data_IF_855919875144
#
_entry.id   IF_855919875144
#
_cell.length_a   1.000
_cell.length_b   1.000
_cell.length_c   1.000
_cell.angle_alpha   90.00
_cell.angle_beta   90.00
_cell.angle_gamma   90.00
#
_symmetry.space_group_name_H-M   'P 1'
#
loop_
_entity.id
_entity.type
_entity.pdbx_description
1 polymer ?
#
# COMPACT_ATOMS: atom_id res chain seq x y z
N UNK A 1 8.09 -8.12 -15.00
CA UNK A 1 8.40 -6.64 -16.43
C UNK A 1 8.46 -5.04 -15.84
N UNK A 2 6.91 -5.29 -14.85
CA UNK A 2 6.21 -4.51 -14.04
C UNK A 2 6.81 -3.65 -13.09
N UNK A 3 7.17 -4.67 -12.29
CA UNK A 3 7.47 -5.04 -10.57
C UNK A 3 8.62 -3.95 -10.38
N UNK A 4 9.22 -3.80 -11.43
CA UNK A 4 10.74 -3.45 -11.26
C UNK A 4 11.12 -2.02 -11.35
N UNK A 5 10.45 -1.44 -12.13
CA UNK A 5 10.18 -0.12 -12.56
C UNK A 5 9.19 0.74 -11.50
N UNK A 6 8.17 0.43 -10.78
CA UNK A 6 7.57 1.28 -9.70
C UNK A 6 8.24 0.58 -8.69
N UNK A 7 9.37 -0.32 -8.25
CA UNK A 7 10.15 -0.08 -7.12
C UNK A 7 11.34 0.41 -7.11
N UNK A 8 11.94 0.78 -8.29
CA UNK A 8 12.99 2.02 -8.86
C UNK A 8 12.27 3.36 -8.13
N UNK A 9 11.19 3.90 -8.83
CA UNK A 9 10.33 5.08 -8.93
C UNK A 9 10.44 5.38 -7.48
N UNK A 10 9.88 4.09 -6.37
CA UNK A 10 9.22 4.40 -5.05
C UNK A 10 10.66 4.32 -3.94
N UNK A 11 11.74 3.72 -4.81
CA UNK A 11 12.82 4.34 -4.12
C UNK A 11 14.18 5.27 -4.22
N UNK A 12 14.00 5.55 -5.73
CA UNK A 12 14.19 7.22 -5.99
C UNK A 12 13.56 8.16 -5.11
N UNK A 13 11.99 8.16 -4.70
CA UNK A 13 11.54 8.92 -4.04
C UNK A 13 11.30 9.19 -2.70
N UNK A 14 12.65 7.98 -2.28
CA UNK A 14 12.59 7.72 -0.59
C UNK A 14 10.87 6.80 0.05
N UNK A 15 9.67 6.48 -0.91
CA UNK A 15 8.84 5.81 -0.33
C UNK A 15 9.18 4.37 -0.04
N UNK A 16 8.79 3.83 1.12
CA UNK A 16 9.04 2.37 1.27
C UNK A 16 7.54 1.47 1.09
N UNK A 17 7.87 0.93 0.57
CA UNK A 17 6.65 -0.55 0.58
C UNK A 17 6.39 -0.96 2.00
N UNK A 18 5.14 -1.17 2.61
CA UNK A 18 4.16 -2.46 3.19
C UNK A 18 3.13 -2.53 3.25
N UNK A 19 3.55 -4.09 3.22
CA UNK A 19 2.28 -4.87 2.66
C UNK A 19 1.38 -5.40 4.01
N UNK A 20 0.00 -4.67 4.22
CA UNK A 20 -1.03 -5.03 5.56
C UNK A 20 -1.44 -6.37 4.53
N UNK A 21 -1.65 -7.56 5.25
CA UNK A 21 -3.06 -8.61 5.22
C UNK A 21 -3.78 -8.50 6.13
N UNK A 22 -4.96 -8.25 5.86
CA UNK A 22 -6.18 -8.10 6.70
C UNK A 22 -7.08 -9.63 7.06
N UNK A 23 -6.05 -10.97 6.07
CA UNK A 23 -6.23 -12.51 6.51
C UNK A 23 -6.62 -12.01 8.03
N UNK A 24 -7.38 -13.98 8.57
CA UNK A 24 -7.62 -13.93 9.53
C UNK A 24 -6.42 -14.89 9.95
N UNK A 25 -5.85 -15.02 11.35
CA UNK A 25 -4.06 -15.49 11.40
C UNK A 25 -4.71 -17.06 11.36
N UNK A 26 -5.66 -18.27 10.49
CA UNK A 26 -5.58 -19.29 10.17
C UNK A 26 -5.14 -19.15 9.02
N UNK A 27 -5.67 -17.94 8.19
CA UNK A 27 -4.91 -17.97 6.53
C UNK A 27 -3.78 -17.27 6.74
N UNK A 28 -3.04 -17.21 7.71
CA UNK A 28 -1.87 -16.49 7.94
C UNK A 28 -0.61 -17.28 6.95
N UNK A 29 -0.07 -18.75 7.00
CA UNK A 29 0.25 -19.39 5.90
C UNK A 29 0.23 -19.84 4.37
N UNK A 30 -1.23 -19.36 4.35
CA UNK A 30 -1.38 -19.56 2.56
C UNK A 30 -1.00 -18.11 1.97
N UNK A 31 -1.06 -16.82 3.20
CA UNK A 31 -0.66 -15.67 2.39
C UNK A 31 0.49 -15.64 2.57
N UNK A 32 1.50 -16.12 3.28
CA UNK A 32 2.93 -16.27 2.95
C UNK A 32 3.07 -17.11 1.76
N UNK A 33 3.00 -18.35 1.21
CA UNK A 33 2.71 -18.59 -0.11
C UNK A 33 2.17 -17.98 -0.91
N UNK A 34 1.51 -17.01 -1.01
CA UNK A 34 0.76 -16.57 -2.05
C UNK A 34 2.08 -15.45 -2.43
N UNK A 35 2.34 -14.41 -0.87
CA UNK A 35 3.47 -13.56 -0.81
C UNK A 35 4.73 -14.19 -1.56
N UNK A 36 5.54 -14.59 -1.33
CA UNK A 36 6.04 -15.64 -2.18
C UNK A 36 5.89 -15.98 -3.66
N UNK A 37 5.10 -16.89 -3.76
CA UNK A 37 4.90 -16.88 -5.00
C UNK A 37 5.00 -16.20 -5.84
N UNK A 38 4.59 -14.78 -5.46
CA UNK A 38 4.17 -13.37 -6.19
C UNK A 38 5.36 -12.81 -6.03
N UNK A 39 6.24 -13.27 -5.14
CA UNK A 39 7.70 -12.57 -5.72
C UNK A 39 7.32 -10.76 -4.75
N UNK A 40 6.50 -11.02 -3.67
CA UNK A 40 5.92 -9.45 -3.42
C UNK A 40 7.10 -9.42 -2.17
N UNK A 41 8.20 -8.59 -2.50
CA UNK A 41 9.57 -8.18 -1.30
C UNK A 41 9.36 -6.79 -0.68
N UNK A 42 9.59 -7.13 0.55
CA UNK A 42 9.75 -6.22 1.45
C UNK A 42 9.34 -6.50 2.47
N UNK A 43 8.52 -5.33 3.50
CA UNK A 43 8.15 -5.48 4.96
C UNK A 43 6.74 -6.23 4.43
N UNK A 44 6.52 -7.06 5.58
CA UNK A 44 4.92 -7.69 5.62
C UNK A 44 4.04 -7.92 6.81
N UNK A 45 3.29 -7.55 7.52
CA UNK A 45 2.55 -7.10 8.30
C UNK A 45 1.46 -8.26 8.24
N UNK A 46 0.40 -9.07 9.09
CA UNK A 46 -0.89 -9.86 9.81
C UNK A 46 -1.17 -8.60 10.75
N UNK A 47 -2.46 -7.93 9.85
CA UNK A 47 -3.46 -7.20 10.90
C UNK A 47 -3.49 -7.69 12.27
N UNK A 48 -3.74 -6.99 13.27
CA UNK A 48 -4.19 -7.41 14.56
C UNK A 48 -5.41 -6.68 14.59
N UNK A 49 -6.24 -7.32 15.25
CA UNK A 49 -7.85 -7.20 15.39
C UNK A 49 -8.42 -5.57 15.62
N UNK A 50 -6.77 -5.04 16.53
CA UNK A 50 -7.38 -3.32 16.71
C UNK A 50 -6.90 -2.62 15.61
N UNK A 51 -5.43 -2.95 14.57
CA UNK A 51 -5.47 -2.75 13.42
C UNK A 51 -6.13 -2.67 12.14
N UNK A 52 -6.99 -3.84 12.20
CA UNK A 52 -8.31 -4.34 11.21
C UNK A 52 -9.56 -3.03 11.61
N UNK A 53 -9.79 -2.87 12.64
CA UNK A 53 -10.74 -2.60 12.75
C UNK A 53 -10.24 -0.66 13.00
N UNK A 54 -9.44 0.08 12.95
CA UNK A 54 -8.65 1.25 12.53
C UNK A 54 -8.77 1.55 11.06
N UNK A 55 -8.02 0.29 10.23
CA UNK A 55 -8.58 0.57 8.89
C UNK A 55 -10.09 0.29 8.12
N UNK A 56 -10.82 -0.36 9.06
CA UNK A 56 -11.99 -0.58 8.64
C UNK A 56 -12.81 0.82 9.00
N UNK A 57 -12.65 1.46 9.94
CA UNK A 57 -12.77 3.08 10.67
C UNK A 57 -12.68 3.97 9.71
N UNK A 58 -11.50 3.53 9.28
CA UNK A 58 -10.78 5.04 8.29
C UNK A 58 -11.18 4.53 6.56
N UNK A 59 -10.76 3.64 6.31
CA UNK A 59 -11.26 3.41 5.22
C UNK A 59 -12.63 2.93 4.32
N UNK A 60 -13.45 1.98 5.34
CA UNK A 60 -14.79 1.69 5.15
C UNK A 60 -15.97 1.84 4.72
N UNK A 61 -15.93 3.08 5.59
CA UNK A 61 -16.83 4.73 5.48
C UNK A 61 -18.16 4.15 4.87
N UNK A 62 -19.07 3.36 5.34
CA UNK A 62 -20.32 2.77 4.81
C UNK A 62 -20.19 1.85 3.65
N UNK A 63 -19.51 1.40 3.15
CA UNK A 63 -18.73 1.08 1.63
C UNK A 63 -18.27 -0.55 1.77
N UNK A 64 -18.45 -1.53 0.97
CA UNK A 64 -17.62 -2.69 0.74
C UNK A 64 -16.42 -1.98 -0.22
N UNK A 65 -14.85 -2.24 0.56
CA UNK A 65 -13.86 -2.25 0.18
C UNK A 65 -13.34 -3.56 -0.68
N UNK A 66 -12.71 -3.42 -1.78
CA UNK A 66 -12.25 -4.10 -2.40
C UNK A 66 -10.85 -4.79 -2.11
N UNK A 67 -10.13 -5.64 -2.07
CA UNK A 67 -9.23 -5.51 -2.00
C UNK A 67 -8.31 -6.00 -3.27
N UNK A 68 -7.12 -5.75 -3.72
CA UNK A 68 -6.14 -4.75 -3.13
C UNK A 68 -6.57 -3.50 -2.97
N UNK A 69 -6.52 -2.83 -1.94
CA UNK A 69 -5.63 -1.20 -2.11
C UNK A 69 -4.33 -0.86 -1.55
N UNK A 70 -4.05 0.31 -2.47
CA UNK A 70 -3.15 1.27 -2.26
C UNK A 70 -2.72 2.51 -1.67
N UNK A 71 -2.36 2.79 -0.76
CA UNK A 71 -2.79 3.96 0.48
C UNK A 71 -1.58 4.94 0.08
N UNK A 72 -1.40 5.94 0.21
CA UNK A 72 -0.09 6.81 0.81
C UNK A 72 -0.22 7.34 1.95
N UNK A 73 1.23 7.71 1.99
CA UNK A 73 1.36 7.98 3.64
C UNK A 73 1.92 9.38 3.53
N UNK A 74 2.26 10.40 4.06
CA UNK A 74 2.86 11.25 4.64
C UNK A 74 4.34 10.40 5.30
N UNK A 75 5.03 11.43 5.89
CA UNK A 75 6.13 10.61 6.98
C UNK A 75 6.03 11.01 8.57
N UNK A 76 4.78 11.79 9.14
CA UNK A 76 3.63 11.56 10.32
C UNK A 76 3.04 10.41 10.33
N UNK A 77 2.45 9.98 9.25
CA UNK A 77 1.53 8.97 9.30
C UNK A 77 -0.21 9.23 8.64
N UNK A 78 -0.14 10.62 8.30
CA UNK A 78 -1.15 11.35 7.60
C UNK A 78 -1.66 10.16 6.10
N UNK A 79 -2.87 10.39 6.10
CA UNK A 79 -2.98 9.64 4.87
C UNK A 79 -2.61 10.98 3.31
N UNK A 80 -2.18 10.65 2.38
CA UNK A 80 -2.44 11.09 1.29
C UNK A 80 -3.02 11.27 0.09
N UNK A 81 -3.56 9.70 -0.07
CA UNK A 81 -4.64 8.95 -0.94
C UNK A 81 -4.91 7.42 -0.05
N UNK A 82 -6.51 7.35 -0.13
CA UNK A 82 -6.87 6.06 0.25
C UNK A 82 -7.21 5.02 -0.80
N UNK A 83 -6.88 5.36 -2.38
CA UNK A 83 -7.15 5.28 -3.53
C UNK A 83 -6.09 4.94 -4.69
N UNK A 84 -4.82 5.11 -4.28
CA UNK A 84 -3.82 4.68 -5.34
C UNK A 84 -3.94 4.02 -6.37
N UNK A 85 -3.79 4.23 -7.84
CA UNK A 85 -3.87 3.13 -8.60
C UNK A 85 -3.06 2.12 -8.53
N UNK A 86 -3.62 1.01 -9.16
CA UNK A 86 -2.69 -0.07 -8.96
C UNK A 86 -1.49 0.06 -9.63
N UNK A 87 -0.45 -0.95 -8.82
CA UNK A 87 1.12 -1.04 -9.41
C UNK A 87 1.42 -1.42 -10.75
N UNK A 88 0.68 -2.26 -11.61
CA UNK A 88 0.37 -2.79 -12.59
C UNK A 88 -0.11 -1.55 -13.84
N UNK A 89 -0.39 -0.51 -13.65
CA UNK A 89 -0.45 0.46 -13.59
C UNK A 89 0.77 1.80 -13.66
N UNK A 90 1.43 1.24 -14.17
CA UNK A 90 2.91 2.26 -13.54
C UNK A 90 3.16 3.55 -13.50
N UNK A 91 2.94 3.71 -14.91
CA UNK A 91 2.58 5.61 -15.43
C UNK A 91 1.60 6.41 -14.21
N UNK A 92 0.43 5.66 -14.25
CA UNK A 92 -1.05 6.26 -13.84
C UNK A 92 -0.47 6.53 -12.28
N UNK A 93 0.71 5.64 -11.25
CA UNK A 93 0.90 5.25 -10.18
C UNK A 93 2.14 6.41 -9.83
N UNK A 94 2.77 6.59 -10.95
CA UNK A 94 3.70 7.43 -10.73
C UNK A 94 3.20 8.86 -10.36
N UNK A 95 2.64 9.10 -11.74
CA UNK A 95 1.89 10.15 -11.75
C UNK A 95 1.57 10.75 -10.46
N UNK A 96 0.22 9.73 -10.56
CA UNK A 96 -0.39 10.35 -9.15
C UNK A 96 0.68 10.81 -8.09
N UNK A 97 1.31 9.49 -7.69
CA UNK A 97 2.38 10.10 -6.78
C UNK A 97 3.10 11.38 -6.62
N UNK A 98 3.01 11.72 -7.94
CA UNK A 98 4.50 12.89 -7.97
C UNK A 98 3.66 14.23 -8.02
N UNK A 99 2.24 13.69 -8.15
CA UNK A 99 0.95 14.89 -7.62
C UNK A 99 1.00 15.32 -6.39
N UNK A 100 0.64 13.70 -6.00
CA UNK A 100 0.57 13.92 -4.11
C UNK A 100 1.66 14.83 -3.12
N UNK A 101 3.09 14.55 -3.80
CA UNK A 101 4.28 15.15 -3.06
C UNK A 101 4.60 16.43 -3.45
N UNK A 102 4.14 17.18 -5.07
CA UNK A 102 4.12 18.58 -5.09
C UNK A 102 3.04 19.24 -4.35
N UNK A 103 2.01 18.50 -4.22
CA UNK A 103 0.53 19.57 -3.17
C UNK A 103 0.75 18.92 -1.78
N UNK A 104 1.69 18.42 -1.16
CA UNK A 104 1.66 18.43 0.17
C UNK A 104 3.04 19.32 1.05
N UNK A 105 3.48 20.13 -0.05
CA UNK A 105 5.27 20.76 0.39
C UNK A 105 5.48 19.92 1.69
N UNK A 106 5.86 18.27 1.08
CA UNK A 106 6.36 17.29 1.77
C UNK A 106 7.56 17.76 1.34
N UNK A 107 9.08 18.14 2.28
CA UNK A 107 10.22 18.14 1.81
C UNK A 107 10.85 17.15 1.65
N UNK A 108 11.43 16.60 0.49
CA UNK A 108 12.26 15.02 0.49
C UNK A 108 13.15 15.12 1.16
#
# INVERSE_FOLDING_TARGET
>A
MYKNQTKEFLQKKGIKSLYVSIDNKANKDRWKGFVTNKQLYGNHYLASEKLLEQIQKALYKSKVVTIPRYLLFDKNGNILSDNLPRPSGTEALKKEISNLLLKGNIDM
#
